data_IF_247151816359
#
_entry.id   IF_247151816359
#
_cell.length_a   1.000
_cell.length_b   1.000
_cell.length_c   1.000
_cell.angle_alpha   90.00
_cell.angle_beta   90.00
_cell.angle_gamma   90.00
#
_symmetry.space_group_name_H-M   'P 1'
#
loop_
_entity.id
_entity.type
_entity.pdbx_description
1 polymer ?
#
# COMPACT_ATOMS: atom_id res chain seq x y z
N UNK A 1 12.50 22.54 13.54
CA UNK A 1 11.45 22.10 12.22
C UNK A 1 11.30 20.49 12.72
N UNK A 2 11.99 19.60 13.10
CA UNK A 2 11.82 18.18 13.49
C UNK A 2 10.90 17.75 14.50
N UNK A 3 11.03 18.33 15.57
CA UNK A 3 10.69 18.57 16.90
C UNK A 3 8.84 18.78 16.52
N UNK A 4 8.84 19.75 16.27
CA UNK A 4 7.12 20.53 15.82
C UNK A 4 6.52 19.42 14.77
N UNK A 5 7.39 18.65 13.82
CA UNK A 5 6.63 17.36 12.87
C UNK A 5 6.32 16.73 13.65
N UNK A 6 7.35 16.10 14.79
CA UNK A 6 6.87 14.72 15.86
C UNK A 6 5.71 15.05 16.47
N UNK A 7 5.89 15.86 17.06
CA UNK A 7 4.64 16.88 17.64
C UNK A 7 2.75 16.57 16.53
N UNK A 8 3.51 17.24 15.65
CA UNK A 8 1.72 17.01 15.24
C UNK A 8 1.43 16.12 14.42
N UNK A 9 2.88 14.63 14.34
CA UNK A 9 2.24 14.01 13.89
C UNK A 9 1.38 12.77 15.08
N UNK A 10 2.26 13.38 16.13
CA UNK A 10 1.66 12.25 17.80
C UNK A 10 0.12 13.23 18.08
N UNK A 11 -0.10 14.15 17.79
CA UNK A 11 -1.01 15.03 17.41
C UNK A 11 -2.42 14.23 17.14
N UNK A 12 -2.46 14.24 15.66
CA UNK A 12 -2.97 13.46 14.50
C UNK A 12 -3.29 12.30 15.05
N UNK A 13 -2.23 11.39 15.30
CA UNK A 13 -2.29 10.19 15.65
C UNK A 13 -3.04 9.31 17.15
N UNK A 14 -3.18 10.78 17.80
CA UNK A 14 -4.17 11.08 19.05
C UNK A 14 -5.84 10.84 18.43
N UNK A 15 -6.00 11.80 17.58
CA UNK A 15 -7.19 12.03 17.49
C UNK A 15 -7.76 10.76 16.11
N UNK A 16 -6.69 10.03 15.48
CA UNK A 16 -6.99 9.10 15.00
C UNK A 16 -7.42 7.62 15.71
N UNK A 17 -7.07 7.85 17.00
CA UNK A 17 -7.18 6.72 18.12
C UNK A 17 -8.29 6.64 19.10
N UNK A 18 -8.81 8.27 19.03
CA UNK A 18 -9.90 8.64 20.12
C UNK A 18 -11.03 8.93 19.51
N UNK A 19 -11.26 9.42 18.27
CA UNK A 19 -12.47 10.04 17.50
C UNK A 19 -12.56 7.93 16.90
N UNK A 20 -14.77 8.31 17.01
CA UNK A 20 -15.21 7.35 16.74
C UNK A 20 -15.99 7.57 15.03
N UNK A 21 -16.04 9.07 15.09
CA UNK A 21 -16.27 9.27 13.41
C UNK A 21 -15.46 8.79 11.87
N UNK A 22 -15.96 7.73 11.77
CA UNK A 22 -15.53 7.34 9.88
C UNK A 22 -14.18 8.53 9.21
N UNK A 23 -15.09 9.66 8.80
CA UNK A 23 -14.44 10.61 8.31
C UNK A 23 -13.37 11.35 8.96
N UNK A 24 -13.26 11.92 10.22
CA UNK A 24 -12.26 12.34 11.14
C UNK A 24 -11.05 11.54 10.57
N UNK A 25 -11.51 10.45 11.57
CA UNK A 25 -10.15 9.11 11.46
C UNK A 25 -9.52 9.11 9.33
N UNK A 26 -10.43 8.71 8.94
CA UNK A 26 -10.00 8.93 7.32
C UNK A 26 -8.99 10.45 7.61
N UNK A 27 -9.55 11.21 7.69
CA UNK A 27 -8.80 13.07 7.48
C UNK A 27 -7.25 12.47 8.44
N UNK A 28 -7.88 12.23 9.36
CA UNK A 28 -6.35 12.07 10.24
C UNK A 28 -5.53 11.13 9.39
N UNK A 29 -5.62 9.97 9.16
CA UNK A 29 -4.71 9.41 8.15
C UNK A 29 -4.41 9.47 7.03
N UNK A 30 -4.91 10.28 6.22
CA UNK A 30 -4.74 11.29 5.33
C UNK A 30 -3.10 12.39 5.76
N UNK A 31 -3.77 13.29 7.09
CA UNK A 31 -2.40 14.21 7.48
C UNK A 31 -1.27 13.82 7.91
N UNK A 32 -1.51 12.32 8.43
CA UNK A 32 -0.35 11.32 8.50
C UNK A 32 0.93 10.99 7.72
N UNK A 33 0.17 11.41 6.45
CA UNK A 33 1.03 10.96 5.17
C UNK A 33 2.11 12.25 4.57
N UNK A 34 1.61 13.17 5.02
CA UNK A 34 2.66 14.93 5.14
C UNK A 34 2.90 15.18 6.43
N UNK A 35 2.97 14.25 7.36
CA UNK A 35 3.72 14.63 8.51
C UNK A 35 5.35 13.43 8.75
N UNK A 36 5.29 12.61 8.46
CA UNK A 36 6.10 11.53 8.22
C UNK A 36 5.56 10.48 8.90
N UNK A 37 4.46 10.27 9.17
CA UNK A 37 3.55 9.56 10.08
C UNK A 37 3.50 7.64 8.91
N UNK A 38 4.62 7.54 8.35
CA UNK A 38 4.27 6.10 7.39
C UNK A 38 4.50 4.93 8.21
N UNK A 39 5.03 4.70 9.09
CA UNK A 39 4.95 3.94 10.40
C UNK A 39 3.05 3.66 11.18
N UNK A 40 2.75 4.72 11.49
CA UNK A 40 1.41 4.70 11.63
C UNK A 40 0.22 4.71 10.64
N UNK A 41 0.60 5.02 8.93
CA UNK A 41 0.08 4.72 7.93
C UNK A 41 -0.07 3.11 7.99
N UNK A 42 0.82 2.21 8.28
CA UNK A 42 1.79 0.38 7.74
C UNK A 42 0.58 0.15 9.35
N UNK A 43 0.37 0.47 10.31
CA UNK A 43 -0.22 0.29 11.17
C UNK A 43 -1.73 0.35 11.35
N UNK A 44 -2.14 0.91 10.54
CA UNK A 44 -3.20 1.61 10.21
C UNK A 44 -4.07 0.62 8.83
N UNK A 45 -3.04 0.46 7.91
CA UNK A 45 -3.42 -0.24 7.21
C UNK A 45 -3.78 -2.13 7.63
N UNK A 46 -2.71 -2.89 8.68
CA UNK A 46 -2.38 -3.94 9.01
C UNK A 46 -3.83 -4.48 10.17
N UNK A 47 -4.17 -3.21 10.32
CA UNK A 47 -4.93 -3.33 12.17
C UNK A 47 -6.41 -3.00 11.99
N UNK A 48 -6.74 -1.61 10.99
CA UNK A 48 -8.19 -0.99 10.85
C UNK A 48 -8.90 -2.23 10.33
N UNK A 49 -10.48 -2.19 11.18
CA UNK A 49 -11.56 -2.56 10.59
C UNK A 49 -12.14 -2.40 9.40
N UNK A 50 -12.22 -1.04 9.63
CA UNK A 50 -12.71 -0.23 8.16
C UNK A 50 -12.37 -0.37 7.20
N UNK A 51 -12.42 -1.17 6.00
CA UNK A 51 -11.68 -1.43 4.87
C UNK A 51 -11.66 -0.07 3.90
N UNK A 52 -12.54 1.23 4.03
CA UNK A 52 -12.20 2.50 3.53
C UNK A 52 -11.43 3.18 4.67
N UNK A 53 -10.79 3.23 5.91
CA UNK A 53 -9.92 3.29 6.22
C UNK A 53 -8.48 2.77 6.04
N UNK A 54 -8.93 1.29 6.10
CA UNK A 54 -7.42 0.59 5.66
C UNK A 54 -7.42 0.88 3.49
N UNK A 55 -7.74 1.16 3.08
CA UNK A 55 -7.68 1.08 1.62
C UNK A 55 -7.40 2.91 1.65
N UNK A 56 -7.70 4.02 2.14
CA UNK A 56 -7.02 5.19 2.43
C UNK A 56 -5.95 5.13 2.66
N UNK A 57 -5.29 4.40 4.09
CA UNK A 57 -3.79 4.09 4.79
C UNK A 57 -3.07 3.62 3.28
N UNK A 58 -3.17 2.97 2.44
CA UNK A 58 -2.56 1.94 1.39
C UNK A 58 -2.26 2.75 0.53
N UNK A 59 -3.47 4.07 -0.36
CA UNK A 59 -3.32 5.27 -0.76
C UNK A 59 -2.01 6.11 -0.47
N UNK A 60 -2.22 6.70 0.38
CA UNK A 60 -1.46 7.52 1.35
C UNK A 60 0.59 6.90 1.38
N UNK A 61 0.29 5.65 1.55
CA UNK A 61 1.55 4.80 1.60
C UNK A 61 2.01 4.85 -0.27
N UNK A 62 1.25 4.91 -1.20
CA UNK A 62 1.31 4.64 -2.44
C UNK A 62 2.68 5.81 -2.90
N UNK A 63 2.76 6.84 -2.38
CA UNK A 63 3.73 7.96 -2.46
C UNK A 63 4.93 7.38 -1.44
N UNK A 64 5.00 7.00 -0.63
CA UNK A 64 5.95 6.94 0.30
C UNK A 64 7.23 5.54 0.40
N UNK A 65 8.22 5.75 -0.71
CA UNK A 65 8.99 4.37 -0.77
C UNK A 65 9.88 4.27 -0.16
N UNK A 66 10.44 3.17 -0.49
CA UNK A 66 11.29 1.87 0.87
C UNK A 66 10.20 1.39 1.89
N UNK A 67 9.08 1.18 1.14
CA UNK A 67 7.72 0.55 2.19
C UNK A 67 7.22 -1.13 1.09
N UNK A 68 8.37 -1.24 0.53
CA UNK A 68 8.04 -2.15 -1.04
C UNK A 68 8.09 -3.86 -0.49
N UNK A 69 8.57 -4.20 0.72
CA UNK A 69 8.05 -4.97 1.28
C UNK A 69 6.75 -5.40 2.20
N UNK A 70 6.88 -4.04 3.52
CA UNK A 70 6.08 -3.62 3.90
C UNK A 70 4.35 -4.07 3.05
N UNK A 71 4.82 -3.16 1.97
CA UNK A 71 3.21 -3.33 0.84
C UNK A 71 3.13 -5.06 0.37
N UNK A 72 4.26 -5.37 0.02
CA UNK A 72 4.11 -6.96 0.00
C UNK A 72 3.82 -7.90 0.71
N UNK A 73 3.98 -7.60 2.23
CA UNK A 73 3.51 -8.49 3.34
C UNK A 73 2.20 -8.12 3.64
N UNK A 74 1.24 -6.97 3.27
CA UNK A 74 0.20 -6.61 3.56
C UNK A 74 -0.46 -7.00 2.69
N UNK A 75 -0.40 -7.61 1.33
CA UNK A 75 -1.09 -7.85 0.28
C UNK A 75 -1.38 -9.24 0.36
N UNK A 76 -0.54 -10.28 1.33
CA UNK A 76 -0.73 -11.40 1.79
C UNK A 76 -1.42 -11.76 3.21
N UNK A 77 -1.89 -11.11 3.55
CA UNK A 77 -2.63 -10.83 4.51
C UNK A 77 -3.96 -10.01 4.62
N UNK A 78 -3.90 -8.77 3.54
CA UNK A 78 -5.51 -8.66 3.51
C UNK A 78 -6.25 -9.46 2.40
N UNK A 79 -7.47 -9.40 2.87
CA UNK A 79 -8.42 -9.66 2.05
C UNK A 79 -9.55 -9.23 0.95
N UNK A 80 -9.83 -7.91 1.17
CA UNK A 80 -10.54 -7.19 0.75
C UNK A 80 -9.86 -6.85 -0.60
N UNK A 81 -10.68 -7.19 -1.86
CA UNK A 81 -9.54 -7.14 -3.39
C UNK A 81 -9.48 -6.13 -3.53
N UNK A 82 -10.28 -5.07 -3.41
CA UNK A 82 -10.09 -3.68 -3.65
C UNK A 82 -8.94 -3.24 -2.74
N UNK A 83 -8.45 -3.54 -1.61
CA UNK A 83 -6.90 -3.08 -0.98
C UNK A 83 -5.85 -3.66 -1.44
N UNK A 84 -5.91 -4.95 -1.90
CA UNK A 84 -5.29 -5.88 -2.42
C UNK A 84 -4.70 -5.37 -4.11
N UNK A 85 -6.08 -4.90 -4.60
CA UNK A 85 -5.60 -4.02 -5.68
C UNK A 85 -4.37 -2.87 -6.00
N UNK A 86 -5.01 -2.28 -4.68
CA UNK A 86 -4.17 -1.02 -4.28
C UNK A 86 -3.22 -1.38 -3.84
N UNK A 87 -2.60 -1.96 -3.37
CA UNK A 87 -1.45 -2.63 -3.15
C UNK A 87 -0.40 -2.64 -4.15
N UNK A 88 -0.85 -3.32 -5.30
CA UNK A 88 -0.21 -3.53 -6.57
C UNK A 88 -0.35 -2.91 -6.92
N UNK A 89 -1.07 -1.50 -7.13
CA UNK A 89 -0.73 -0.34 -7.66
C UNK A 89 0.24 0.52 -7.12
N UNK A 90 0.25 0.59 -5.47
CA UNK A 90 1.55 1.23 -5.04
C UNK A 90 2.94 0.65 -5.67
N UNK A 91 2.74 -1.05 -5.38
CA UNK A 91 3.97 -1.22 -5.91
C UNK A 91 4.55 -0.63 -7.30
N UNK A 92 3.44 -0.78 -8.15
CA UNK A 92 3.78 -0.43 -9.84
C UNK A 92 4.07 1.08 -9.43
N UNK A 93 3.71 1.95 -9.04
CA UNK A 93 4.15 3.37 -8.42
C UNK A 93 5.45 3.43 -7.96
N UNK A 94 6.19 2.47 -7.53
CA UNK A 94 7.45 2.55 -6.67
C UNK A 94 8.07 1.60 -7.55
N UNK A 95 7.47 1.12 -8.59
CA UNK A 95 8.66 0.20 -9.98
C UNK A 95 9.19 -1.05 -9.00
N UNK A 96 8.78 -1.55 -7.89
CA UNK A 96 8.81 -2.96 -7.09
C UNK A 96 9.03 -4.20 -7.64
N UNK A 97 9.64 -4.25 -8.75
CA UNK A 97 8.95 -5.63 -9.89
C UNK A 97 9.20 -7.02 -9.21
N UNK A 98 10.24 -7.30 -8.45
CA UNK A 98 10.33 -7.82 -7.26
C UNK A 98 9.23 -8.24 -6.71
N UNK A 99 8.47 -7.73 -5.79
CA UNK A 99 7.20 -7.58 -5.41
C UNK A 99 6.39 -8.10 -5.87
N UNK A 100 5.98 -7.54 -7.17
CA UNK A 100 5.00 -7.68 -7.88
C UNK A 100 4.85 -8.83 -8.62
N UNK A 101 6.37 -9.55 -8.96
CA UNK A 101 6.19 -11.02 -9.59
C UNK A 101 6.09 -11.91 -8.91
N UNK A 102 6.41 -11.54 -7.42
CA UNK A 102 6.03 -12.50 -6.36
C UNK A 102 4.70 -12.35 -5.68
N UNK A 103 4.09 -11.51 -5.87
CA UNK A 103 2.19 -11.18 -6.13
C UNK A 103 1.89 -12.10 -7.19
N UNK A 104 2.14 -12.23 -8.24
CA UNK A 104 1.86 -12.81 -9.63
C UNK A 104 1.71 -14.17 -9.97
N UNK A 105 3.17 -14.45 -8.93
CA UNK A 105 3.05 -16.00 -9.05
C UNK A 105 2.29 -16.74 -8.21
N UNK A 106 2.10 -15.84 -7.09
CA UNK A 106 1.26 -16.84 -6.06
C UNK A 106 -0.44 -16.67 -6.19
N UNK A 107 -0.86 -15.28 -7.21
CA UNK A 107 -2.12 -15.15 -7.21
C UNK A 107 -3.17 -15.83 -7.68
N UNK A 108 -3.96 -16.14 -6.82
CA UNK A 108 -5.24 -17.18 -7.77
C UNK A 108 -6.22 -16.48 -7.97
N UNK A 109 -6.73 -14.92 -7.68
CA UNK A 109 -7.51 -13.96 -8.05
C UNK A 109 -6.88 -14.01 -9.37
N UNK A 110 -8.23 -14.13 -10.64
CA UNK A 110 -7.84 -13.98 -11.86
C UNK A 110 -7.43 -12.51 -12.29
N UNK A 111 -8.45 -11.62 -11.53
CA UNK A 111 -8.34 -9.73 -12.10
C UNK A 111 -7.19 -9.43 -11.77
N UNK A 112 -6.57 -9.81 -10.23
CA UNK A 112 -5.74 -9.90 -9.40
C UNK A 112 -4.50 -9.51 -10.23
N UNK A 113 -4.03 -10.94 -10.87
CA UNK A 113 -3.42 -11.19 -11.29
C UNK A 113 -2.83 -10.80 -12.30
N UNK A 114 -4.06 -10.87 -13.22
CA UNK A 114 -3.70 -9.78 -14.48
C UNK A 114 -3.61 -8.33 -14.58
N UNK A 115 -3.78 -7.65 -13.31
CA UNK A 115 -3.37 -6.30 -12.87
C UNK A 115 -2.08 -6.24 -12.14
N UNK A 116 -1.53 -7.09 -11.76
CA UNK A 116 0.09 -7.20 -11.69
C UNK A 116 0.77 -7.44 -12.75
N UNK A 117 0.33 -8.25 -13.76
CA UNK A 117 0.65 -8.73 -14.93
C UNK A 117 0.65 -7.50 -16.10
N UNK A 118 -0.02 -6.90 -16.16
CA UNK A 118 -0.44 -5.27 -16.97
C UNK A 118 0.56 -4.40 -16.24
N UNK A 119 0.58 -3.93 -14.82
CA UNK A 119 1.62 -3.54 -14.40
C UNK A 119 3.15 -3.43 -14.92
N UNK A 120 3.35 -4.94 -14.44
CA UNK A 120 4.85 -5.56 -15.28
C UNK A 120 5.19 -5.02 -16.37
N UNK A 121 4.17 -5.31 -16.72
CA UNK A 121 4.35 -5.25 -18.73
C UNK A 121 4.39 -3.45 -18.69
N UNK A 122 3.50 -2.58 -17.90
CA UNK A 122 4.05 -1.00 -18.53
C UNK A 122 5.34 -0.82 -17.62
N UNK A 123 6.35 -1.31 -16.90
CA UNK A 123 7.62 -1.18 -16.05
C UNK A 123 8.76 -1.62 -17.43
N UNK A 124 9.86 -0.66 -17.37
CA UNK A 124 10.73 -0.90 -18.46
C UNK A 124 12.19 -1.82 -17.36
N UNK A 125 11.78 -3.08 -17.18
CA UNK A 125 12.85 -4.29 -16.14
C UNK A 125 12.96 -4.90 -16.95
N UNK A 126 14.22 -5.59 -17.15
CA UNK A 126 14.64 -7.07 -17.69
C UNK A 126 14.07 -8.16 -17.06
N UNK A 127 14.03 -8.00 -15.93
CA UNK A 127 13.58 -8.68 -15.00
C UNK A 127 11.58 -9.22 -14.95
N UNK A 128 11.22 -7.91 -15.16
CA UNK A 128 9.68 -8.06 -15.53
C UNK A 128 9.28 -8.64 -17.11
N UNK A 129 10.48 -8.24 -17.93
CA UNK A 129 10.48 -8.98 -19.19
C UNK A 129 10.12 -10.40 -19.13
N UNK A 130 11.49 -10.89 -18.84
CA UNK A 130 12.33 -12.30 -18.94
C UNK A 130 10.91 -13.07 -17.83
N UNK A 131 10.20 -12.42 -16.77
CA UNK A 131 8.97 -13.23 -16.18
C UNK A 131 7.66 -13.14 -17.38
N UNK A 132 7.07 -11.86 -18.03
CA UNK A 132 6.30 -11.95 -18.64
C UNK A 132 6.62 -12.90 -19.95
N UNK A 133 8.30 -13.10 -20.67
CA UNK A 133 8.50 -14.48 -21.60
C UNK A 133 8.01 -15.25 -21.24
N UNK A 134 8.19 -15.93 -19.58
CA UNK A 134 7.55 -17.20 -18.94
C UNK A 134 6.40 -17.51 -19.51
N UNK A 135 5.59 -16.42 -19.12
CA UNK A 135 3.97 -16.46 -19.27
C UNK A 135 4.04 -16.67 -20.61
N UNK A 136 4.42 -16.63 -21.36
CA UNK A 136 3.90 -17.21 -22.81
C UNK A 136 4.43 -18.34 -23.10
N UNK A 137 5.14 -18.99 -22.78
CA UNK A 137 5.64 -20.30 -22.89
C UNK A 137 4.52 -21.63 -22.75
#
# INVERSE_FOLDING_TARGET
>A
QMLAGMDAENEIWQIYQSDSNPEIRQMAVQMLASTGGVQRLLEVARTEKDAAIRLRAVQMLSGQRGQEEALAALYSTEQDARIRRQVIYALGGQQAVKQIIAIAKKETDPELKRTAVQILAGIKSPEASEYLMELLK
#
